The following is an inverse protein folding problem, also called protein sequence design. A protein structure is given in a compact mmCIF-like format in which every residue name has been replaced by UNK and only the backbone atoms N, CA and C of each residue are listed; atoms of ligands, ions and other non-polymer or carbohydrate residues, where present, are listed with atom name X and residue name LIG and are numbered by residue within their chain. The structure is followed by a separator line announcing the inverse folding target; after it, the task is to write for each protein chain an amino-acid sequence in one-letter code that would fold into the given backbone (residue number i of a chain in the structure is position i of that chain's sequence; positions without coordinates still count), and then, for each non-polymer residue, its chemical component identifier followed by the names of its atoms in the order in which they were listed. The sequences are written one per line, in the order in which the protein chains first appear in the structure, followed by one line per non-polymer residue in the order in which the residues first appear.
data_IF_910167250474
#
_entry.id   IF_910167250474
#
_cell.length_a   1.000
_cell.length_b   1.000
_cell.length_c   1.000
_cell.angle_alpha   90.00
_cell.angle_beta   90.00
_cell.angle_gamma   90.00
#
_symmetry.space_group_name_H-M   'P 1'
#
loop_
_entity.id
_entity.type
_entity.pdbx_description
1 polymer ?
#
# COMPACT_ATOMS: atom_id res chain seq x y z
N UNK A 1 1.87 5.62 -24.83
CA UNK A 1 1.55 6.45 -23.25
C UNK A 1 1.31 5.64 -22.34
N UNK A 2 0.92 3.89 -22.29
CA UNK A 2 0.16 3.34 -21.37
C UNK A 2 2.07 2.56 -20.54
N UNK A 3 2.76 2.82 -21.36
CA UNK A 3 4.03 2.54 -20.94
C UNK A 3 5.01 2.81 -19.92
N UNK A 4 4.72 4.53 -20.28
CA UNK A 4 5.60 5.58 -19.56
C UNK A 4 4.93 5.22 -17.91
N UNK A 5 3.19 5.50 -17.84
CA UNK A 5 2.24 5.70 -16.61
C UNK A 5 2.69 4.57 -15.58
N UNK A 6 3.10 3.10 -16.59
CA UNK A 6 3.11 2.05 -15.45
C UNK A 6 4.60 2.12 -14.90
N UNK A 7 5.89 2.56 -15.61
CA UNK A 7 7.42 2.37 -15.12
C UNK A 7 6.91 3.45 -14.03
N UNK A 8 6.40 4.51 -14.28
CA UNK A 8 6.38 5.48 -12.81
C UNK A 8 5.72 5.34 -11.94
N UNK A 9 4.72 3.96 -12.12
CA UNK A 9 3.49 3.72 -10.59
C UNK A 9 4.77 2.57 -10.24
N UNK A 10 5.43 2.03 -10.34
CA UNK A 10 6.18 0.75 -10.02
C UNK A 10 7.28 1.58 -9.78
N UNK A 11 8.04 2.68 -10.72
CA UNK A 11 9.09 3.51 -9.54
C UNK A 11 8.32 4.38 -8.22
N UNK A 12 7.74 5.13 -8.21
CA UNK A 12 6.92 5.45 -7.19
C UNK A 12 7.02 4.59 -6.17
N UNK A 13 6.53 3.00 -6.12
CA UNK A 13 6.02 2.49 -5.07
C UNK A 13 7.62 1.64 -4.71
N UNK A 14 8.45 1.15 -5.48
CA UNK A 14 9.73 0.96 -4.82
C UNK A 14 10.29 1.57 -4.24
N UNK A 15 10.18 2.83 -4.41
CA UNK A 15 11.25 4.22 -3.98
C UNK A 15 10.01 4.20 -2.60
N UNK A 16 8.88 4.15 -2.52
CA UNK A 16 8.09 4.50 -1.16
C UNK A 16 8.50 3.30 -0.24
N UNK A 17 8.51 2.12 -0.84
CA UNK A 17 9.02 0.60 -0.10
C UNK A 17 10.29 0.85 0.68
N UNK A 18 11.39 1.90 0.02
CA UNK A 18 12.37 1.93 0.27
C UNK A 18 12.58 3.20 1.58
N UNK A 19 12.00 3.98 1.16
CA UNK A 19 11.45 4.93 1.98
C UNK A 19 11.13 4.47 3.48
N UNK A 20 10.10 3.67 3.67
CA UNK A 20 9.65 2.59 4.54
C UNK A 20 10.70 2.08 5.36
N UNK A 21 11.30 1.21 4.28
CA UNK A 21 12.98 0.48 5.17
C UNK A 21 13.69 1.45 5.63
N UNK A 22 14.00 2.45 4.85
CA UNK A 22 14.90 3.62 5.62
C UNK A 22 14.46 3.97 7.07
N UNK A 23 13.03 4.65 6.76
CA UNK A 23 12.57 5.41 7.82
C UNK A 23 12.42 4.25 9.48
N UNK A 24 12.12 2.64 9.11
CA UNK A 24 12.21 1.52 10.32
C UNK A 24 13.41 1.58 10.47
N UNK A 25 14.42 1.76 9.89
CA UNK A 25 16.15 1.69 10.38
C UNK A 25 16.50 2.21 10.68
N UNK A 26 15.71 3.42 11.20
CA UNK A 26 16.53 4.46 11.79
C UNK A 26 16.47 4.35 13.21
N UNK A 27 17.34 4.64 14.37
CA UNK A 27 17.40 4.84 15.34
C UNK A 27 16.64 5.44 16.30
N UNK A 28 14.89 5.57 16.03
CA UNK A 28 13.95 6.66 16.42
C UNK A 28 13.55 5.80 17.57
N UNK A 29 13.19 6.93 19.10
CA UNK A 29 12.59 5.77 19.83
C UNK A 29 10.69 6.04 19.34
N UNK A 30 10.29 4.86 20.13
CA UNK A 30 8.69 4.81 19.52
C UNK A 30 8.20 4.68 20.64
N UNK A 31 6.82 5.45 20.99
CA UNK A 31 6.17 6.59 19.53
C UNK A 31 7.31 7.23 19.01
N UNK A 32 6.68 7.69 17.77
CA UNK A 32 7.78 9.02 17.42
C UNK A 32 7.79 10.42 18.52
N UNK A 33 8.76 11.10 18.23
CA UNK A 33 8.16 12.33 19.79
C UNK A 33 7.86 13.66 19.07
N UNK A 34 6.79 13.48 19.39
CA UNK A 34 5.80 14.85 19.44
C UNK A 34 4.06 13.99 19.18
N UNK A 35 4.43 12.76 18.40
CA UNK A 35 3.12 12.39 17.71
C UNK A 35 2.06 11.44 18.93
N UNK A 36 3.09 11.32 19.91
CA UNK A 36 2.00 10.07 21.19
C UNK A 36 1.65 8.90 20.75
N UNK A 37 1.22 8.04 21.42
CA UNK A 37 1.12 6.60 20.94
C UNK A 37 -0.25 6.71 19.60
N UNK A 38 -1.70 7.52 19.77
CA UNK A 38 -1.97 7.82 19.12
C UNK A 38 -1.88 8.05 17.65
N UNK A 39 -1.15 8.97 17.46
CA UNK A 39 -0.50 9.83 16.70
C UNK A 39 0.36 8.63 15.99
N UNK A 40 1.43 7.92 16.53
CA UNK A 40 2.54 7.17 16.19
C UNK A 40 1.29 5.78 15.31
N UNK A 41 0.29 5.46 16.09
CA UNK A 41 -0.40 4.81 15.12
C UNK A 41 -1.09 4.59 14.22
N UNK A 42 -1.38 5.96 14.06
CA UNK A 42 -2.20 6.65 12.86
C UNK A 42 -1.27 6.99 11.77
N UNK A 43 -0.18 7.31 12.00
CA UNK A 43 1.05 7.18 10.52
C UNK A 43 1.71 5.68 9.95
N UNK A 44 1.71 4.86 11.28
CA UNK A 44 1.26 3.39 10.34
C UNK A 44 0.50 3.34 9.85
N UNK A 45 -0.52 3.66 10.10
CA UNK A 45 -1.85 3.16 9.61
C UNK A 45 -1.98 4.44 8.10
N UNK A 46 -1.80 5.53 7.79
CA UNK A 46 -1.22 6.36 6.56
C UNK A 46 -0.37 5.72 5.89
N UNK A 47 0.84 5.39 6.25
CA UNK A 47 1.93 5.38 5.36
C UNK A 47 1.33 3.47 4.74
N UNK A 48 1.46 2.45 5.36
CA UNK A 48 0.96 1.25 4.66
C UNK A 48 -0.29 1.67 3.66
N UNK A 49 -1.60 2.61 4.32
CA UNK A 49 -2.49 2.59 3.23
C UNK A 49 -1.85 2.67 2.01
N UNK A 50 -1.11 4.30 2.04
CA UNK A 50 -0.28 4.86 0.94
C UNK A 50 0.40 4.23 0.47
N UNK A 51 1.16 2.67 0.86
CA UNK A 51 1.41 2.17 -0.11
C UNK A 51 1.23 1.46 -0.63
N UNK A 52 -0.47 0.30 -0.23
CA UNK A 52 -1.20 -0.24 -0.67
C UNK A 52 -1.72 0.72 -1.76
N UNK A 53 -2.10 1.47 -1.93
CA UNK A 53 -2.70 2.16 -2.82
C UNK A 53 -1.68 2.40 -4.34
N UNK A 54 -0.49 2.71 -3.86
CA UNK A 54 0.79 2.56 -4.76
C UNK A 54 0.87 1.13 -5.57
N UNK A 55 0.89 0.33 -4.69
CA UNK A 55 1.19 -1.09 -5.29
C UNK A 55 -0.35 -1.46 -5.77
N UNK A 56 -1.69 -1.27 -5.46
CA UNK A 56 -2.56 -1.27 -6.26
C UNK A 56 -2.28 -0.98 -7.60
N UNK A 57 -2.40 0.44 -7.91
CA UNK A 57 -2.12 1.43 -8.68
C UNK A 57 -1.18 0.70 -10.16
N UNK A 58 -0.34 0.53 -9.64
CA UNK A 58 0.97 -0.27 -9.80
C UNK A 58 0.70 -1.75 -10.53
N UNK A 59 0.07 -2.37 -9.83
CA UNK A 59 -0.27 -3.90 -9.94
C UNK A 59 -1.86 -3.56 -11.83
N UNK A 60 -2.30 -2.19 -11.37
CA UNK A 60 -3.47 -2.55 -12.07
C UNK A 60 -2.94 -2.21 -13.74
N UNK A 61 -1.55 -2.01 -13.80
CA UNK A 61 -1.36 -1.96 -15.21
C UNK A 61 -0.74 -3.02 -15.17
N UNK A 62 -0.60 -4.06 -15.10
CA UNK A 62 -0.14 -5.60 -15.44
C UNK A 62 -1.15 -6.16 -16.68
N UNK A 63 -0.78 -6.50 -17.66
CA UNK A 63 -1.87 -6.86 -18.97
C UNK A 63 -2.35 -8.03 -18.46
N UNK A 64 -2.38 -8.97 -17.60
CA UNK A 64 -2.81 -9.74 -17.28
C UNK A 64 -4.09 -9.64 -16.61
N UNK A 65 -5.28 -10.21 -17.24
CA UNK A 65 -6.41 -9.55 -16.96
C UNK A 65 -6.87 -9.99 -15.21
N UNK A 66 -6.20 -11.56 -15.34
CA UNK A 66 -6.83 -12.13 -13.71
C UNK A 66 -6.01 -11.54 -12.59
N UNK A 67 -4.60 -11.01 -12.85
CA UNK A 67 -3.65 -10.40 -12.05
C UNK A 67 -4.48 -8.67 -11.32
N UNK A 68 -5.17 -8.07 -12.78
CA UNK A 68 -5.16 -6.99 -12.63
C UNK A 68 -6.62 -6.63 -12.08
N UNK A 69 -7.70 -7.98 -11.94
CA UNK A 69 -9.03 -8.04 -11.80
C UNK A 69 -8.61 -7.99 -9.68
N UNK A 70 -7.94 -8.34 -9.59
CA UNK A 70 -6.72 -8.76 -7.56
C UNK A 70 -6.05 -7.77 -7.48
N UNK A 71 -5.98 -7.26 -8.31
CA UNK A 71 -4.79 -5.99 -7.95
C UNK A 71 -5.03 -5.50 -6.17
N UNK A 72 -6.23 -4.89 -5.80
CA UNK A 72 -6.28 -4.51 -4.69
C UNK A 72 -5.78 -5.55 -3.50
N UNK A 73 -6.37 -6.74 -3.69
CA UNK A 73 -6.20 -8.44 -2.75
C UNK A 73 -4.50 -8.13 -2.80
N UNK A 74 -4.26 -7.99 -3.96
CA UNK A 74 -2.56 -8.83 -4.15
C UNK A 74 -1.89 -7.42 -3.39
N UNK A 75 -2.40 -6.12 -3.69
CA UNK A 75 -1.83 -5.21 -3.23
C UNK A 75 -1.70 -5.06 -1.53
N UNK A 76 -3.23 -5.84 -1.01
CA UNK A 76 -3.25 -5.91 0.63
C UNK A 76 -2.08 -6.66 1.02
N UNK A 77 -1.96 -8.27 0.24
CA UNK A 77 -1.45 -8.93 1.03
C UNK A 77 -0.30 -8.73 0.77
N UNK A 78 0.58 -8.02 -0.21
CA UNK A 78 1.76 -7.67 -0.33
C UNK A 78 2.54 -6.45 0.82
N UNK A 79 1.65 -5.79 1.02
CA UNK A 79 1.78 -4.70 2.26
C UNK A 79 1.87 -4.90 3.38
N UNK A 80 0.84 -5.68 3.76
CA UNK A 80 0.75 -6.48 4.94
C UNK A 80 1.61 -7.60 5.27
N UNK A 81 2.38 -8.38 4.65
CA UNK A 81 3.70 -8.93 4.90
C UNK A 81 4.91 -8.45 4.66
N UNK A 82 4.54 -6.94 4.04
CA UNK A 82 5.69 -5.70 4.03
C UNK A 82 5.94 -5.62 5.15
N UNK A 83 4.66 -5.29 6.23
CA UNK A 83 4.43 -4.72 7.56
C UNK A 83 5.05 -5.52 8.38
N UNK A 84 4.69 -6.90 8.50
CA UNK A 84 5.28 -8.02 9.09
C UNK A 84 6.69 -7.89 8.77
N UNK A 85 7.49 -7.97 8.01
CA UNK A 85 8.98 -7.77 7.13
C UNK A 85 9.42 -6.84 8.79
N UNK A 86 8.99 -5.47 8.32
CA UNK A 86 9.10 -4.51 9.12
C UNK A 86 8.85 -4.40 10.18
N UNK A 87 8.22 -4.83 11.19
CA UNK A 87 8.18 -4.69 12.24
C UNK A 87 9.16 -6.13 12.73
N UNK A 88 9.32 -7.15 12.28
CA UNK A 88 10.60 -7.91 12.62
C UNK A 88 12.05 -7.20 12.30
N UNK A 89 12.07 -6.36 11.35
CA UNK A 89 13.07 -5.95 10.73
C UNK A 89 13.73 -4.57 12.21
N UNK A 90 12.56 -4.16 12.78
CA UNK A 90 12.73 -2.96 14.01
C UNK A 90 13.31 -3.76 15.27
N UNK A 91 13.26 -4.78 15.41
CA UNK A 91 13.22 -5.43 16.64
C UNK A 91 15.13 -5.44 16.81
N UNK A 92 15.35 -5.58 15.49
CA UNK A 92 17.10 -5.51 15.55
C UNK A 92 17.86 -4.20 15.21
N UNK A 93 17.26 -2.96 15.41
CA UNK A 93 17.61 -1.65 15.38
C UNK A 93 17.65 -1.36 16.52
N UNK A 94 18.77 -0.31 17.13
CA UNK A 94 18.85 -0.29 18.56
C UNK A 94 17.58 0.91 18.64
N UNK A 95 17.63 0.63 19.75
CA UNK A 95 16.51 1.35 20.20
C UNK A 95 15.12 1.72 20.14
N UNK A 96 14.74 0.97 18.75
CA UNK A 96 13.13 0.37 18.82
C UNK A 96 13.13 -0.98 19.16
N UNK A 97 11.89 -0.31 19.44
CA UNK A 97 10.66 -2.30 19.92
C UNK A 97 9.86 -2.69 19.10
N UNK A 98 9.75 -3.57 18.32
CA UNK A 98 8.50 -3.85 17.18
C UNK A 98 7.72 -4.30 18.34
N UNK A 99 6.36 -3.63 18.07
CA UNK A 99 5.33 -3.62 18.30
C UNK A 99 4.20 -4.29 17.58
N UNK A 100 3.71 -5.43 18.00
CA UNK A 100 2.48 -6.17 17.40
C UNK A 100 1.27 -4.92 17.07
N UNK A 101 0.80 -3.75 17.99
CA UNK A 101 -0.13 -3.47 17.15
C UNK A 101 0.40 -2.06 16.17
N UNK A 102 1.90 -1.84 16.28
CA UNK A 102 1.78 -0.85 15.13
C UNK A 102 1.61 -1.73 13.67
N UNK A 103 2.09 -3.05 13.69
CA UNK A 103 1.25 -4.06 12.62
C UNK A 103 0.35 -4.28 12.57
N UNK A 104 -0.64 -4.17 13.52
CA UNK A 104 -2.15 -4.46 13.21
C UNK A 104 -2.34 -2.86 12.75
N UNK A 105 -2.19 -1.47 13.21
CA UNK A 105 -2.55 -0.57 12.50
C UNK A 105 -1.98 -0.26 10.80
N UNK A 106 -1.19 -0.90 10.52
CA UNK A 106 -0.19 -1.31 8.83
C UNK A 106 -1.66 -2.09 8.28
N UNK A 107 -1.82 -3.14 8.80
CA UNK A 107 -2.76 -4.37 8.37
C UNK A 107 -4.31 -3.42 7.87
N UNK A 108 -4.43 -2.34 9.34
CA UNK A 108 -5.77 -1.29 9.22
C UNK A 108 -5.78 -0.40 7.94
N UNK A 109 -4.71 -0.02 7.80
CA UNK A 109 -4.18 1.13 7.05
C UNK A 109 -4.34 0.53 5.78
N UNK A 110 -3.92 -0.51 5.23
CA UNK A 110 -3.81 -1.17 4.13
C UNK A 110 -5.07 -2.04 3.68
N UNK A 111 -5.56 -2.83 4.49
CA UNK A 111 -7.10 -2.53 4.47
C UNK A 111 -8.27 -1.92 3.82
N UNK A 112 -8.25 -0.42 4.69
CA UNK A 112 -8.68 0.28 4.22
C UNK A 112 -8.86 1.16 2.92
N UNK A 113 -7.17 0.83 2.21
CA UNK A 113 -6.72 1.35 1.32
C UNK A 113 -7.08 0.39 -0.24
N UNK A 114 -7.17 -0.50 0.07
CA UNK A 114 -7.49 -2.11 -0.47
C UNK A 114 -8.75 -1.66 -1.34
N UNK A 115 -9.74 -1.61 0.19
CA UNK A 115 -11.16 -1.66 0.12
C UNK A 115 -11.44 -0.49 -0.59
N UNK A 116 -11.00 1.02 -0.37
CA UNK A 116 -11.56 2.05 -1.48
C UNK A 116 -11.32 1.77 -2.85
N UNK A 117 -9.59 1.83 -2.91
CA UNK A 117 -9.49 1.38 -4.22
C UNK A 117 -10.22 0.39 -5.34
N UNK A 118 -10.82 -1.01 -4.42
CA UNK A 118 -11.90 -1.69 -5.27
C UNK A 118 -13.23 -1.41 -5.45
N UNK A 119 -13.46 -0.45 -4.30
CA UNK A 119 -14.94 0.56 -4.50
C UNK A 119 -14.76 1.50 -5.16
N UNK A 120 -13.37 2.59 -5.39
CA UNK A 120 -13.51 3.15 -7.27
C UNK A 120 -13.42 2.58 -7.60
N UNK A 121 -12.90 1.51 -8.18
CA UNK A 121 -12.25 0.82 -9.90
C UNK A 121 -14.14 0.03 -9.93
N UNK A 122 -14.44 -0.04 -8.92
CA UNK A 122 -16.03 -0.90 -9.49
C UNK A 122 -16.73 -0.17 -9.97
N UNK A 123 -17.07 1.40 -9.51
CA UNK A 123 -17.49 2.27 -9.71
C UNK A 123 -17.59 2.67 -11.25
N UNK A 124 -15.68 3.01 -11.34
CA UNK A 124 -15.69 3.96 -12.80
C UNK A 124 -16.02 2.69 -13.65
N UNK A 125 -15.28 1.08 -13.41
CA UNK A 125 -15.86 0.52 -14.65
C UNK A 125 -17.65 -0.28 -14.70
N UNK A 126 -18.19 0.46 -14.08
CA UNK A 126 -19.57 0.67 -13.85
C UNK A 126 -20.30 1.77 -15.11
N UNK A 127 -19.68 3.18 -14.82
CA UNK A 127 -19.64 4.19 -15.56
C UNK A 127 -19.00 4.08 -16.51
N UNK A 128 -18.48 3.20 -17.40
CA UNK A 128 -17.77 3.43 -18.74
C UNK A 128 -19.52 2.63 -19.45
N UNK A 129 -19.47 3.81 -20.58
CA UNK A 129 -20.29 3.52 -21.57
C UNK A 129 -20.07 2.28 -22.12
N UNK A 130 -21.59 1.30 -22.71
CA UNK A 130 -21.49 0.27 -23.22
C UNK A 130 -20.93 0.86 -24.71
N UNK A 131 -20.17 0.53 -25.59
CA UNK A 131 -20.10 0.49 -26.92
C UNK A 131 -21.36 -0.22 -27.67
N UNK A 132 -22.16 0.37 -28.29
CA UNK A 132 -22.98 0.20 -28.80
C UNK A 132 -22.59 -1.07 -30.55
N UNK A 133 -22.05 -2.14 -29.84
CA UNK A 133 -21.61 -2.21 -31.34
C UNK A 133 -23.01 -2.09 -32.25
N UNK A 134 -23.38 -1.80 -32.87
CA UNK A 134 -24.31 -2.02 -34.02
C UNK A 134 -23.75 -2.92 -35.02
N UNK A 135 -24.86 -3.88 -34.91
CA UNK A 135 -24.58 -4.77 -35.81
C UNK A 135 -24.95 -3.94 -37.34
N UNK A 136 -24.13 -4.46 -38.35
CA UNK A 136 -24.64 -4.76 -39.69
C UNK A 136 -24.79 -5.92 -40.40
#
# INVERSE_FOLDING_TARGET
MRSGRAVVLWFATVAYAVVIFIASSLPVPTPAPGTGPVGDKALHALEYGLFTLLLAAAISTVRNPRVNSRAALIAFTVAALYGLTDELHQTFVPSRVGDSLDFVWDVVGAAVAAAAFHVWRSRVSRAAPVSETSPR
#
